data_IF_334885313001
#
_entry.id   IF_334885313001
#
_cell.length_a   1.000
_cell.length_b   1.000
_cell.length_c   1.000
_cell.angle_alpha   90.00
_cell.angle_beta   90.00
_cell.angle_gamma   90.00
#
_symmetry.space_group_name_H-M   'P 1'
#
loop_
_entity.id
_entity.type
_entity.pdbx_description
1 polymer ?
#
# COMPACT_ATOMS: atom_id res chain seq x y z
N UNK A 1 24.77 -20.30 -76.44
CA UNK A 1 24.75 -19.73 -77.72
C UNK A 1 25.46 -18.69 -76.42
N UNK A 2 26.33 -17.91 -77.39
CA UNK A 2 26.56 -16.38 -77.10
C UNK A 2 27.72 -16.33 -75.36
N UNK A 3 28.91 -16.45 -75.38
CA UNK A 3 30.03 -15.81 -75.26
C UNK A 3 29.96 -14.45 -76.05
N UNK A 4 31.41 -13.86 -75.59
CA UNK A 4 32.58 -13.34 -74.58
C UNK A 4 32.09 -11.72 -73.31
N UNK A 5 33.00 -11.58 -73.27
CA UNK A 5 34.30 -11.09 -73.26
C UNK A 5 34.81 -11.03 -71.52
N UNK A 6 36.15 -11.13 -71.24
CA UNK A 6 37.57 -10.40 -71.22
C UNK A 6 37.38 -9.00 -70.88
N UNK A 7 38.34 -8.28 -70.34
CA UNK A 7 40.03 -8.90 -70.06
C UNK A 7 40.28 -8.12 -68.68
N UNK A 8 41.32 -8.87 -67.94
CA UNK A 8 42.25 -8.13 -67.95
C UNK A 8 42.53 -6.95 -66.32
N UNK A 9 43.88 -6.46 -65.57
CA UNK A 9 44.47 -7.21 -65.03
C UNK A 9 45.82 -7.23 -64.66
N UNK A 10 46.67 -7.43 -63.90
CA UNK A 10 48.22 -7.62 -63.55
C UNK A 10 47.63 -6.80 -62.56
N UNK A 11 48.69 -7.33 -61.01
CA UNK A 11 49.15 -6.70 -59.70
C UNK A 11 50.64 -5.78 -60.22
N UNK A 12 51.29 -4.88 -59.58
CA UNK A 12 51.80 -5.83 -57.92
C UNK A 12 52.01 -5.36 -56.30
N UNK A 13 52.88 -5.73 -56.04
CA UNK A 13 53.08 -4.82 -54.66
C UNK A 13 52.94 -3.82 -54.10
N UNK A 14 52.98 -3.71 -52.67
CA UNK A 14 53.74 -3.24 -51.52
C UNK A 14 53.32 -2.86 -50.96
N UNK A 15 53.94 -2.91 -49.57
CA UNK A 15 53.95 -1.90 -48.40
C UNK A 15 52.83 -2.00 -47.19
N UNK A 16 52.64 -2.71 -46.23
CA UNK A 16 51.76 -2.24 -44.66
C UNK A 16 52.64 -0.85 -44.53
N UNK A 17 52.67 0.49 -43.73
CA UNK A 17 52.74 0.84 -42.34
C UNK A 17 51.86 0.83 -41.15
N UNK A 18 52.43 0.98 -40.08
CA UNK A 18 51.79 0.85 -38.98
C UNK A 18 51.09 2.32 -38.69
N UNK A 19 50.15 2.40 -38.18
CA UNK A 19 50.10 3.59 -37.65
C UNK A 19 48.56 3.32 -36.63
N UNK A 20 48.46 4.44 -36.03
CA UNK A 20 48.35 3.88 -34.10
C UNK A 20 46.85 4.97 -34.01
N UNK A 21 46.25 4.58 -32.67
CA UNK A 21 45.32 5.70 -32.20
C UNK A 21 43.96 5.72 -32.40
N UNK A 22 42.90 5.09 -32.17
CA UNK A 22 41.92 5.90 -32.80
C UNK A 22 40.58 5.45 -31.92
N UNK A 23 40.86 5.55 -30.49
CA UNK A 23 39.51 5.38 -29.37
C UNK A 23 38.99 6.64 -29.75
N UNK A 24 37.43 5.93 -30.81
CA UNK A 24 36.53 7.01 -30.69
C UNK A 24 35.44 6.56 -29.48
N UNK A 25 35.18 7.77 -28.65
CA UNK A 25 34.80 8.06 -27.23
C UNK A 25 33.40 8.00 -27.91
N UNK A 26 32.21 7.40 -27.71
CA UNK A 26 30.77 6.92 -28.36
C UNK A 26 29.87 8.52 -27.46
N UNK A 27 29.71 9.26 -27.55
CA UNK A 27 28.96 10.59 -27.14
C UNK A 27 27.74 10.51 -26.46
N UNK A 28 27.33 8.92 -25.94
CA UNK A 28 25.81 8.59 -25.61
C UNK A 28 25.19 10.17 -25.28
N UNK A 29 23.96 10.19 -26.04
CA UNK A 29 23.73 11.53 -26.24
C UNK A 29 22.15 11.14 -24.32
N UNK A 30 22.61 12.05 -23.13
CA UNK A 30 21.54 11.80 -22.13
C UNK A 30 20.21 11.48 -22.21
N UNK A 31 19.54 10.51 -21.71
CA UNK A 31 17.79 10.51 -22.22
C UNK A 31 17.49 12.01 -21.69
N UNK A 32 15.98 12.33 -22.35
CA UNK A 32 15.48 13.81 -21.79
C UNK A 32 14.59 13.69 -20.97
N UNK A 33 14.39 14.00 -19.89
CA UNK A 33 13.53 13.76 -18.74
C UNK A 33 11.81 13.41 -19.73
N UNK A 34 11.20 12.74 -18.82
CA UNK A 34 9.76 12.91 -18.79
C UNK A 34 9.03 13.93 -17.86
N UNK A 35 7.59 14.07 -18.50
CA UNK A 35 7.00 14.89 -17.92
C UNK A 35 6.98 15.00 -16.20
N UNK A 36 6.36 13.58 -15.90
CA UNK A 36 6.65 12.82 -14.49
C UNK A 36 7.87 12.90 -14.11
N UNK A 37 9.02 13.24 -14.10
CA UNK A 37 10.03 13.74 -13.50
C UNK A 37 10.22 15.34 -13.29
N UNK A 38 9.98 15.64 -13.90
CA UNK A 38 9.75 17.22 -13.85
C UNK A 38 8.33 17.90 -12.22
N UNK A 39 7.89 16.83 -11.83
CA UNK A 39 6.96 16.54 -10.71
C UNK A 39 7.55 16.01 -9.44
N UNK A 40 9.11 15.86 -9.32
CA UNK A 40 10.12 15.32 -8.24
C UNK A 40 10.80 16.20 -8.06
N UNK A 41 10.63 16.98 -6.42
CA UNK A 41 11.89 18.20 -6.23
C UNK A 41 12.91 18.07 -5.80
N UNK A 42 13.73 18.49 -6.42
CA UNK A 42 15.29 18.94 -7.03
C UNK A 42 16.23 17.58 -5.98
N UNK A 43 16.00 17.72 -4.43
CA UNK A 43 16.56 16.95 -3.54
C UNK A 43 16.56 15.38 -3.89
N UNK A 44 14.63 14.90 -4.21
CA UNK A 44 14.61 13.65 -4.63
C UNK A 44 15.26 13.21 -6.04
N UNK A 45 15.43 14.05 -6.89
CA UNK A 45 16.32 13.62 -8.02
C UNK A 45 17.72 13.34 -8.10
N UNK A 46 18.46 13.63 -6.76
CA UNK A 46 19.44 12.77 -6.72
C UNK A 46 19.24 11.56 -5.95
N UNK A 47 18.71 11.31 -5.20
CA UNK A 47 17.75 9.72 -4.74
C UNK A 47 17.49 8.68 -6.18
N UNK A 48 16.51 9.22 -6.80
CA UNK A 48 15.88 8.89 -7.97
C UNK A 48 16.50 9.01 -9.08
N UNK A 49 17.75 9.76 -9.75
CA UNK A 49 18.48 9.30 -10.56
C UNK A 49 19.18 8.20 -10.67
N UNK A 50 19.33 7.52 -9.20
CA UNK A 50 20.21 6.68 -9.02
C UNK A 50 19.04 6.14 -9.30
N UNK A 51 17.96 5.03 -9.67
CA UNK A 51 17.45 4.05 -10.40
C UNK A 51 18.05 2.88 -10.66
N UNK A 52 19.49 2.89 -10.43
CA UNK A 52 20.05 1.28 -10.20
C UNK A 52 19.60 0.36 -8.95
N UNK A 53 18.84 -0.51 -8.83
CA UNK A 53 18.66 -1.39 -7.83
C UNK A 53 20.25 -1.58 -7.14
N UNK A 54 19.78 -1.25 -5.33
CA UNK A 54 21.17 -1.78 -5.12
C UNK A 54 21.56 -3.18 -5.17
N UNK A 55 22.69 -2.97 -5.65
CA UNK A 55 23.35 -4.34 -6.49
C UNK A 55 23.96 -5.07 -5.77
N UNK A 56 24.98 -4.60 -4.62
CA UNK A 56 25.49 -5.69 -3.41
C UNK A 56 25.55 -5.19 -2.39
N UNK A 57 25.81 -5.72 -1.21
CA UNK A 57 25.60 -4.86 0.13
C UNK A 57 26.32 -3.61 0.10
N UNK A 58 27.70 -3.91 -0.63
CA UNK A 58 28.26 -2.15 -0.48
C UNK A 58 27.81 -1.64 -0.78
N UNK A 59 27.03 -1.31 -1.97
CA UNK A 59 25.71 -0.37 -2.41
C UNK A 59 24.63 0.12 -1.44
N UNK A 60 24.18 -1.09 -1.11
CA UNK A 60 22.62 -0.83 0.32
C UNK A 60 23.61 -0.09 1.69
N UNK A 61 25.04 -0.60 2.23
CA UNK A 61 25.56 0.58 3.13
C UNK A 61 26.07 1.53 2.39
N UNK A 62 26.65 1.81 1.14
CA UNK A 62 27.02 3.57 0.66
C UNK A 62 25.41 4.42 0.62
N UNK A 63 24.42 3.42 0.55
CA UNK A 63 23.01 3.80 0.40
C UNK A 63 22.73 4.53 1.69
N UNK A 64 22.93 3.85 2.76
CA UNK A 64 22.54 3.94 4.29
C UNK A 64 23.32 4.76 4.92
N UNK A 65 24.59 4.55 4.10
CA UNK A 65 25.58 6.41 4.83
C UNK A 65 25.00 7.38 4.05
N UNK A 66 24.18 7.53 2.83
CA UNK A 66 23.52 8.69 2.39
C UNK A 66 22.74 8.94 3.25
N UNK A 67 21.78 7.79 3.81
CA UNK A 67 20.68 7.92 5.01
C UNK A 67 21.46 8.41 5.92
N UNK A 68 22.51 8.13 6.66
CA UNK A 68 23.14 9.04 8.02
C UNK A 68 23.06 10.60 7.69
N UNK A 69 23.39 11.24 6.65
CA UNK A 69 23.04 12.35 6.68
C UNK A 69 22.41 13.36 6.49
N UNK A 70 20.93 12.59 6.18
CA UNK A 70 19.96 12.87 5.61
C UNK A 70 18.55 12.33 7.06
N UNK A 71 18.61 13.05 7.82
CA UNK A 71 17.50 13.04 8.69
C UNK A 71 16.00 13.68 8.12
N UNK A 72 14.88 13.11 8.34
CA UNK A 72 13.99 13.21 7.93
C UNK A 72 13.18 14.62 8.69
N UNK A 73 12.69 15.61 8.15
CA UNK A 73 12.30 16.74 8.82
C UNK A 73 11.09 16.83 9.36
N UNK A 74 9.89 15.15 8.79
CA UNK A 74 8.66 15.20 9.59
C UNK A 74 8.47 14.27 9.52
N UNK A 75 7.29 13.54 10.35
CA UNK A 75 6.75 12.28 10.98
C UNK A 75 6.66 11.55 9.95
N UNK A 76 6.05 12.74 8.75
CA UNK A 76 5.40 12.16 6.80
C UNK A 76 6.40 11.82 6.72
N UNK A 77 7.97 12.26 6.27
CA UNK A 77 8.56 12.08 5.98
C UNK A 77 9.36 10.83 6.00
N UNK A 78 9.24 10.81 7.52
CA UNK A 78 9.91 8.96 7.88
C UNK A 78 8.91 8.00 7.48
N UNK A 79 7.81 7.97 7.65
CA UNK A 79 6.57 7.18 7.39
C UNK A 79 6.86 6.95 5.78
N UNK A 80 6.93 7.97 4.95
CA UNK A 80 7.27 7.88 3.59
C UNK A 80 8.38 7.27 3.15
N UNK A 81 9.86 7.82 3.64
CA UNK A 81 10.80 7.01 3.74
C UNK A 81 11.01 5.16 3.90
N UNK A 82 10.02 4.75 4.93
CA UNK A 82 9.80 3.71 5.86
C UNK A 82 8.78 2.70 4.96
N UNK A 83 8.15 3.63 4.12
CA UNK A 83 7.09 3.14 2.97
C UNK A 83 7.62 2.94 1.42
N UNK A 84 8.53 4.08 1.61
CA UNK A 84 9.42 3.70 0.11
C UNK A 84 10.63 2.28 -0.08
N UNK A 85 10.66 2.53 0.96
CA UNK A 85 12.09 1.37 1.67
C UNK A 85 11.43 -0.19 1.44
N UNK A 86 10.66 -0.45 2.29
CA UNK A 86 9.49 -1.47 2.32
C UNK A 86 9.13 -2.23 1.02
N UNK A 87 8.33 -1.15 0.02
CA UNK A 87 8.13 -1.58 -1.05
C UNK A 87 8.89 -1.83 -2.32
N UNK A 88 10.25 -1.27 -2.30
CA UNK A 88 10.97 -1.35 -2.52
C UNK A 88 11.65 -2.71 -3.07
N UNK A 89 11.59 -3.66 -1.56
CA UNK A 89 12.35 -5.21 -1.35
C UNK A 89 10.86 -5.85 -2.11
N UNK A 90 9.97 -5.91 -2.49
CA UNK A 90 8.98 -6.25 -3.14
C UNK A 90 8.70 -6.54 -4.47
N UNK A 91 9.82 -6.46 -5.29
CA UNK A 91 10.38 -6.30 -7.06
C UNK A 91 9.91 -7.78 -7.33
N UNK A 92 9.33 -8.03 -8.22
CA UNK A 92 8.56 -9.52 -8.71
C UNK A 92 9.78 -10.01 -9.63
N UNK A 93 9.65 -11.46 -9.60
CA UNK A 93 10.87 -12.08 -10.86
C UNK A 93 12.12 -12.43 -10.27
N UNK A 94 13.09 -12.22 -10.99
CA UNK A 94 14.26 -13.16 -11.00
C UNK A 94 15.75 -12.90 -10.09
N UNK A 95 15.59 -11.34 -9.87
CA UNK A 95 16.59 -11.20 -8.89
C UNK A 95 15.88 -10.62 -7.48
N UNK A 96 15.94 -11.25 -6.51
CA UNK A 96 15.19 -11.02 -5.10
C UNK A 96 16.80 -9.78 -4.46
N UNK A 97 16.41 -8.86 -3.87
CA UNK A 97 17.35 -7.97 -3.74
C UNK A 97 17.69 -8.98 -1.55
N UNK A 98 18.93 -9.24 -1.96
CA UNK A 98 19.33 -9.58 -0.83
C UNK A 98 20.14 -8.78 -0.06
N UNK A 99 19.56 -7.89 0.90
CA UNK A 99 19.64 -7.46 1.75
C UNK A 99 19.11 -8.64 3.26
N UNK A 100 20.19 -8.88 3.57
CA UNK A 100 19.78 -9.63 4.83
C UNK A 100 18.70 -9.15 6.14
N UNK A 101 18.30 -10.51 6.66
CA UNK A 101 17.11 -9.55 7.46
C UNK A 101 17.49 -8.97 8.54
N UNK A 102 19.26 -9.18 9.14
CA UNK A 102 19.59 -8.32 10.04
C UNK A 102 19.82 -6.38 9.66
N UNK A 103 20.46 -6.64 8.64
CA UNK A 103 20.44 -5.45 7.53
C UNK A 103 19.23 -4.48 7.59
N UNK A 104 18.19 -5.47 7.52
CA UNK A 104 16.87 -4.75 7.24
C UNK A 104 16.05 -4.44 8.49
N UNK A 105 16.04 -5.19 8.95
CA UNK A 105 16.23 -5.03 11.34
C UNK A 105 16.79 -3.80 11.19
N UNK A 106 17.71 -3.86 11.31
CA UNK A 106 18.35 -2.45 11.45
C UNK A 106 18.26 -1.10 10.74
N UNK A 107 17.98 -1.26 9.58
CA UNK A 107 17.60 0.12 8.97
C UNK A 107 15.81 0.37 9.45
N UNK A 108 15.10 -0.47 9.43
CA UNK A 108 13.72 -0.58 9.97
C UNK A 108 14.02 0.50 11.21
N UNK A 109 14.37 -0.51 12.46
CA UNK A 109 14.91 0.37 14.00
C UNK A 109 15.36 1.66 14.07
N UNK A 110 16.09 1.88 13.13
CA UNK A 110 16.97 3.18 12.77
C UNK A 110 15.99 4.26 12.45
N UNK A 111 15.05 3.91 11.10
CA UNK A 111 13.43 4.62 10.93
C UNK A 111 12.72 4.80 11.85
N UNK A 112 12.64 4.35 12.83
CA UNK A 112 11.48 3.91 13.79
C UNK A 112 12.11 5.19 15.15
N UNK A 113 13.33 4.72 15.08
CA UNK A 113 14.07 5.92 16.21
C UNK A 113 14.03 7.27 15.70
N UNK A 114 14.62 7.50 14.34
CA UNK A 114 14.46 8.61 13.85
C UNK A 114 13.62 9.49 13.61
N UNK A 115 11.87 8.41 13.52
CA UNK A 115 10.69 8.81 13.35
C UNK A 115 10.04 8.79 14.81
N UNK A 116 10.82 8.29 15.76
CA UNK A 116 10.15 8.86 17.32
C UNK A 116 11.07 9.91 17.97
N UNK A 117 12.02 10.51 17.42
CA UNK A 117 12.36 11.65 18.03
C UNK A 117 12.25 13.14 17.40
N UNK A 118 11.16 13.17 16.70
CA UNK A 118 10.57 13.72 15.59
C UNK A 118 9.48 14.20 15.97
N UNK A 119 9.28 15.52 16.21
CA UNK A 119 8.02 16.49 17.10
C UNK A 119 6.60 15.85 16.31
N UNK A 120 5.82 15.56 16.83
CA UNK A 120 4.62 15.01 16.51
C UNK A 120 3.86 15.89 15.61
N UNK A 121 3.27 15.94 14.96
CA UNK A 121 2.78 16.66 13.73
C UNK A 121 1.53 17.47 14.34
N UNK A 122 1.56 18.82 14.66
CA UNK A 122 1.01 19.57 15.99
C UNK A 122 -0.75 19.46 15.08
N UNK A 123 -1.58 18.61 15.28
CA UNK A 123 -2.80 18.61 14.99
C UNK A 123 -3.34 20.30 14.92
N UNK A 124 -3.54 20.79 13.63
CA UNK A 124 -4.48 22.04 14.23
C UNK A 124 -5.83 21.90 15.31
N UNK A 125 -6.43 22.91 15.52
CA UNK A 125 -7.37 23.74 16.24
C UNK A 125 -8.85 22.67 16.03
N UNK A 126 -8.87 22.86 14.59
CA UNK A 126 -10.04 22.44 13.74
C UNK A 126 -9.59 20.71 13.29
N UNK A 127 -8.20 20.04 13.38
CA UNK A 127 -8.29 18.15 13.28
C UNK A 127 -8.68 17.71 14.47
N UNK A 128 -7.93 18.93 16.00
CA UNK A 128 -8.44 18.23 17.08
C UNK A 128 -10.34 18.61 17.55
N UNK A 129 -10.65 19.34 16.72
CA UNK A 129 -12.24 19.60 17.38
C UNK A 129 -12.75 18.18 16.02
N UNK A 130 -12.49 18.00 15.31
CA UNK A 130 -13.34 17.06 14.26
C UNK A 130 -12.41 15.77 14.53
N UNK A 131 -11.97 15.46 15.05
CA UNK A 131 -11.36 14.26 16.23
C UNK A 131 -12.17 14.36 17.56
N UNK A 132 -12.44 15.38 17.88
CA UNK A 132 -13.17 15.21 19.00
C UNK A 132 -15.22 14.95 18.83
N UNK A 133 -15.25 15.54 17.80
CA UNK A 133 -16.69 15.64 17.26
C UNK A 133 -16.90 14.28 16.74
N UNK A 134 -16.35 13.63 16.09
CA UNK A 134 -16.09 12.34 15.07
C UNK A 134 -16.37 11.37 16.33
N UNK A 135 -15.21 11.66 17.50
CA UNK A 135 -15.53 10.12 18.86
C UNK A 135 -16.94 10.67 19.24
N UNK A 136 -18.11 11.63 19.41
CA UNK A 136 -19.01 11.65 19.85
C UNK A 136 -19.84 11.05 19.08
N UNK A 137 -20.13 10.62 17.77
CA UNK A 137 -21.32 10.57 17.00
C UNK A 137 -21.97 9.69 17.75
N UNK A 138 -21.68 8.38 17.74
CA UNK A 138 -22.43 7.27 18.28
C UNK A 138 -23.07 7.63 19.68
N UNK A 139 -22.85 9.13 20.40
CA UNK A 139 -23.76 9.31 21.06
C UNK A 139 -25.02 10.00 21.20
N UNK A 140 -25.10 10.69 19.64
CA UNK A 140 -26.58 11.32 19.20
C UNK A 140 -27.68 10.58 18.60
N UNK A 141 -28.54 11.21 18.21
CA UNK A 141 -29.88 10.35 18.06
C UNK A 141 -29.64 9.59 16.66
N UNK A 142 -30.55 8.59 17.05
CA UNK A 142 -29.78 7.36 16.06
C UNK A 142 -30.68 7.92 14.43
N UNK A 143 -31.05 8.96 14.34
CA UNK A 143 -31.88 9.82 12.66
C UNK A 143 -30.28 10.48 12.22
N UNK A 144 -29.57 11.42 13.18
CA UNK A 144 -29.10 12.31 12.99
C UNK A 144 -27.39 11.52 12.96
N UNK A 145 -27.54 10.43 12.98
CA UNK A 145 -25.84 9.93 13.00
C UNK A 145 -25.06 9.84 11.38
N UNK A 146 -25.86 9.78 10.81
CA UNK A 146 -25.92 9.89 9.16
C UNK A 146 -25.74 11.31 8.42
N UNK A 147 -26.74 11.97 9.07
CA UNK A 147 -26.01 13.38 8.75
C UNK A 147 -24.89 14.18 9.17
N UNK A 148 -24.52 14.05 10.48
CA UNK A 148 -23.42 14.23 11.52
C UNK A 148 -22.53 13.47 10.79
N UNK A 149 -22.50 12.35 10.11
CA UNK A 149 -21.26 11.67 9.80
C UNK A 149 -20.18 11.89 8.50
N UNK A 150 -21.61 11.91 7.79
CA UNK A 150 -21.60 12.57 6.72
C UNK A 150 -20.96 14.34 6.42
N UNK A 151 -21.59 15.16 7.33
CA UNK A 151 -20.86 16.36 7.51
C UNK A 151 -19.44 16.37 8.44
N UNK A 152 -19.42 15.62 9.20
CA UNK A 152 -17.61 16.03 9.96
C UNK A 152 -16.37 14.87 8.72
N UNK A 153 -17.22 14.09 7.55
CA UNK A 153 -16.15 13.71 6.62
C UNK A 153 -15.90 14.19 5.64
N UNK A 154 -17.23 15.45 5.85
CA UNK A 154 -17.00 16.22 4.60
C UNK A 154 -15.85 17.87 5.20
N UNK A 155 -16.07 18.09 6.13
CA UNK A 155 -15.44 18.59 6.45
C UNK A 155 -14.16 18.55 6.85
N UNK A 156 -13.73 17.20 7.46
CA UNK A 156 -12.18 16.65 7.03
C UNK A 156 -11.83 16.85 5.87
N UNK A 157 -12.13 16.64 5.02
CA UNK A 157 -11.76 16.55 3.55
C UNK A 157 -11.75 17.91 2.66
N UNK A 158 -12.87 19.03 3.59
CA UNK A 158 -12.88 20.09 2.52
C UNK A 158 -12.16 21.25 3.72
N UNK A 159 -11.63 21.24 4.91
CA UNK A 159 -11.31 22.16 5.89
C UNK A 159 -9.69 21.70 6.40
N UNK A 160 -9.52 20.39 6.37
CA UNK A 160 -8.10 19.87 6.72
C UNK A 160 -7.24 19.62 5.71
N UNK A 161 -5.99 20.14 5.51
CA UNK A 161 -5.16 19.39 4.69
C UNK A 161 -4.49 18.02 4.82
N UNK A 162 -4.14 17.42 3.48
CA UNK A 162 -3.99 16.21 4.13
C UNK A 162 -3.03 15.02 4.82
N UNK A 163 -2.34 16.01 5.38
CA UNK A 163 -1.17 15.66 6.22
C UNK A 163 -2.25 15.70 8.00
N UNK A 164 -2.79 16.48 8.35
CA UNK A 164 -4.02 16.66 9.74
C UNK A 164 -5.35 15.81 9.58
N UNK A 165 -5.37 15.30 8.12
CA UNK A 165 -6.82 13.99 8.10
C UNK A 165 -6.66 12.96 8.51
N UNK A 166 -5.52 12.46 8.69
CA UNK A 166 -5.64 11.28 9.09
C UNK A 166 -5.66 10.66 10.27
N UNK A 167 -5.53 11.99 11.27
CA UNK A 167 -6.63 11.67 13.07
C UNK A 167 -8.06 11.66 12.79
N UNK A 168 -8.63 12.54 12.57
CA UNK A 168 -10.04 12.16 12.25
C UNK A 168 -10.82 11.38 11.49
N UNK A 169 -9.89 11.03 10.59
CA UNK A 169 -9.99 9.58 9.70
C UNK A 169 -10.33 8.48 10.99
N UNK A 170 -9.09 8.12 11.33
CA UNK A 170 -9.00 7.09 12.77
C UNK A 170 -10.74 7.46 13.36
N UNK A 171 -10.75 8.49 13.99
CA UNK A 171 -11.89 8.16 14.79
C UNK A 171 -13.36 8.09 14.23
N UNK A 172 -13.07 8.53 12.77
CA UNK A 172 -15.11 8.20 11.94
C UNK A 172 -14.39 6.58 11.92
N UNK A 173 -13.92 6.25 11.45
CA UNK A 173 -13.33 4.26 11.27
C UNK A 173 -13.70 3.86 12.60
N UNK A 174 -13.31 4.56 13.52
CA UNK A 174 -13.58 3.50 14.96
C UNK A 174 -15.74 3.91 15.21
N UNK A 175 -15.69 5.04 14.88
CA UNK A 175 -17.19 5.07 15.38
C UNK A 175 -18.31 4.37 13.99
N UNK A 176 -17.72 3.55 12.90
CA UNK A 176 -18.36 2.87 12.63
C UNK A 176 -18.75 1.49 13.29
N UNK A 177 -18.04 1.09 14.16
CA UNK A 177 -18.03 -0.16 15.03
C UNK A 177 -19.39 0.25 16.19
N UNK A 178 -20.08 1.34 16.58
CA UNK A 178 -20.62 1.50 17.67
C UNK A 178 -22.04 1.84 16.81
N UNK A 179 -22.26 2.03 15.42
CA UNK A 179 -23.57 2.28 15.19
C UNK A 179 -24.55 1.33 14.44
N UNK A 180 -25.77 1.05 14.30
CA UNK A 180 -26.34 0.04 13.40
C UNK A 180 -26.06 -0.30 12.34
N UNK A 181 -26.47 -1.71 11.88
CA UNK A 181 -25.61 -2.39 10.91
C UNK A 181 -26.19 -1.88 9.19
N UNK A 182 -27.55 -1.37 9.43
CA UNK A 182 -27.57 -0.64 8.36
C UNK A 182 -27.29 0.88 8.04
N UNK A 183 -26.78 1.54 9.29
CA UNK A 183 -25.71 2.73 8.85
C UNK A 183 -24.24 2.03 8.49
N UNK A 184 -23.87 1.35 9.13
CA UNK A 184 -22.65 0.73 9.30
C UNK A 184 -21.72 0.30 7.37
N UNK A 185 -23.13 -0.13 6.71
CA UNK A 185 -23.01 -0.55 5.58
C UNK A 185 -22.78 0.77 4.36
N UNK A 186 -23.47 1.95 5.13
CA UNK A 186 -23.47 3.24 4.05
C UNK A 186 -22.35 4.02 4.75
N UNK A 187 -22.14 4.16 5.50
CA UNK A 187 -21.14 4.74 6.35
C UNK A 187 -19.23 4.41 5.71
N UNK A 188 -19.11 3.01 6.23
CA UNK A 188 -18.04 1.76 5.48
C UNK A 188 -18.24 2.41 4.16
N UNK A 189 -18.80 2.83 2.97
CA UNK A 189 -18.69 2.96 2.00
C UNK A 189 -18.10 4.18 1.65
N UNK A 190 -19.00 5.22 2.49
CA UNK A 190 -18.37 7.11 2.53
C UNK A 190 -17.00 6.98 2.97
N UNK A 191 -16.76 6.21 3.72
CA UNK A 191 -15.42 6.21 4.16
C UNK A 191 -14.21 5.84 3.37
N UNK A 192 -14.22 4.19 2.59
CA UNK A 192 -13.87 3.72 1.57
C UNK A 192 -13.40 4.40 0.30
N UNK A 193 -14.20 4.92 -0.16
CA UNK A 193 -14.39 6.24 -1.19
C UNK A 193 -13.93 7.69 -1.03
N UNK A 194 -13.25 8.02 0.01
CA UNK A 194 -12.83 9.10 0.52
C UNK A 194 -11.59 8.83 0.55
N UNK A 195 -11.10 7.44 1.62
CA UNK A 195 -9.81 6.67 1.58
C UNK A 195 -9.27 6.60 0.34
N UNK A 196 -10.15 6.37 -0.96
CA UNK A 196 -9.34 5.72 -1.98
C UNK A 196 -8.90 6.91 -2.70
N UNK A 197 -9.59 8.14 -2.12
CA UNK A 197 -9.14 9.43 -2.89
C UNK A 197 -8.18 10.39 -2.50
N UNK A 198 -8.09 9.92 -1.24
CA UNK A 198 -6.34 10.68 -0.82
C UNK A 198 -4.78 11.01 -1.27
N UNK A 199 -4.09 11.28 -1.87
CA UNK A 199 -2.47 11.15 -2.01
C UNK A 199 -2.08 9.87 -1.61
N UNK A 200 -1.62 9.61 -2.39
CA UNK A 200 -1.10 7.81 -1.49
C UNK A 200 -0.12 7.51 0.02
N UNK A 201 0.49 9.28 0.19
CA UNK A 201 1.48 9.03 0.94
C UNK A 201 0.52 9.15 2.28
N UNK A 202 -0.62 9.35 2.44
CA UNK A 202 -1.78 9.41 3.38
C UNK A 202 -2.87 8.27 3.72
N UNK A 203 -2.53 7.64 2.49
CA UNK A 203 -3.96 6.25 1.93
C UNK A 203 -3.72 5.38 2.89
N UNK A 204 -2.45 4.76 3.27
CA UNK A 204 -1.67 3.59 3.77
C UNK A 204 -2.68 3.41 5.50
N UNK A 205 -2.29 4.29 6.48
CA UNK A 205 -3.06 4.29 7.96
C UNK A 205 -4.23 4.24 7.99
N UNK A 206 -5.45 4.68 7.33
CA UNK A 206 -6.74 5.17 7.46
C UNK A 206 -7.08 3.84 6.75
N UNK A 207 -6.17 3.30 5.16
CA UNK A 207 -7.07 1.90 4.82
C UNK A 207 -7.14 0.83 5.39
N UNK A 208 -5.43 0.85 6.62
CA UNK A 208 -5.29 -0.10 7.07
C UNK A 208 -6.32 -0.27 8.51
N UNK A 209 -6.48 1.08 9.36
CA UNK A 209 -7.39 0.87 10.56
C UNK A 209 -8.99 0.19 9.46
N UNK A 210 -9.01 0.81 8.65
CA UNK A 210 -10.25 0.90 8.24
C UNK A 210 -10.56 -1.06 7.49
N UNK A 211 -9.42 -1.69 7.34
CA UNK A 211 -9.84 -3.28 6.60
C UNK A 211 -9.77 -3.61 8.30
N UNK A 212 -8.80 -3.57 9.18
CA UNK A 212 -9.22 -3.73 10.74
C UNK A 212 -10.39 -3.57 11.46
N UNK A 213 -11.06 -2.79 10.99
CA UNK A 213 -12.29 -2.46 11.58
C UNK A 213 -13.46 -3.09 10.62
N UNK A 214 -13.45 -3.70 9.62
CA UNK A 214 -13.93 -4.63 8.49
C UNK A 214 -13.89 -6.22 9.52
N UNK A 215 -12.56 -6.55 9.94
CA UNK A 215 -11.92 -7.69 10.26
C UNK A 215 -12.70 -7.63 12.23
N UNK A 216 -12.63 -6.91 12.73
CA UNK A 216 -13.45 -6.88 13.67
C UNK A 216 -14.88 -6.49 13.82
N UNK A 217 -15.45 -6.33 12.98
CA UNK A 217 -16.87 -6.33 12.58
C UNK A 217 -17.05 -7.74 12.30
N UNK A 218 -16.33 -8.17 11.90
CA UNK A 218 -16.81 -9.70 11.34
C UNK A 218 -16.66 -11.04 12.99
N UNK A 219 -16.10 -10.37 13.72
CA UNK A 219 -16.34 -11.09 15.23
C UNK A 219 -17.39 -10.61 16.04
N UNK A 220 -17.88 -9.47 15.62
CA UNK A 220 -19.64 -8.95 16.36
C UNK A 220 -20.60 -9.88 15.28
N UNK A 221 -20.44 -9.86 14.55
CA UNK A 221 -21.72 -10.93 13.57
C UNK A 221 -22.12 -12.30 14.26
N UNK A 222 -23.62 -12.21 14.77
CA UNK A 222 -23.99 -13.33 15.30
C UNK A 222 -24.92 -13.64 14.45
N UNK A 223 -25.35 -14.89 13.92
CA UNK A 223 -26.63 -15.28 13.44
C UNK A 223 -27.46 -15.99 14.88
N UNK A 224 -28.55 -15.85 14.83
CA UNK A 224 -29.45 -16.64 15.51
C UNK A 224 -29.42 -17.93 14.85
N UNK A 225 -30.08 -19.04 15.91
CA UNK A 225 -30.14 -20.21 15.12
C UNK A 225 -31.24 -20.57 14.56
N UNK A 226 -32.74 -19.76 14.23
CA UNK A 226 -33.26 -20.27 13.52
C UNK A 226 -33.71 -19.41 12.45
N UNK A 227 -32.59 -17.98 11.92
CA UNK A 227 -33.11 -16.80 11.35
C UNK A 227 -32.09 -17.13 9.66
N UNK A 228 -32.12 -17.24 8.99
CA UNK A 228 -31.80 -17.70 7.75
C UNK A 228 -30.90 -16.29 7.16
N UNK A 229 -31.14 -14.75 7.33
CA UNK A 229 -30.70 -13.99 6.98
C UNK A 229 -28.83 -13.71 7.26
N UNK A 230 -27.85 -13.92 6.44
CA UNK A 230 -26.80 -13.79 5.73
C UNK A 230 -26.31 -12.44 5.35
N UNK A 231 -26.88 -11.17 5.46
CA UNK A 231 -27.09 -10.31 4.45
C UNK A 231 -25.72 -9.57 5.32
N UNK A 232 -25.95 -9.25 6.96
CA UNK A 232 -24.44 -8.52 7.72
C UNK A 232 -23.47 -9.42 7.31
N UNK A 233 -22.90 -10.63 6.58
CA UNK A 233 -21.98 -11.05 6.31
C UNK A 233 -21.87 -11.06 4.82
N UNK A 234 -22.40 -10.78 4.10
CA UNK A 234 -22.55 -10.69 2.51
C UNK A 234 -21.86 -8.96 2.40
N UNK A 235 -22.35 -8.68 2.98
CA UNK A 235 -22.22 -6.62 3.10
C UNK A 235 -20.83 -6.98 3.81
N UNK A 236 -20.38 -7.79 4.57
CA UNK A 236 -19.38 -7.43 4.92
C UNK A 236 -18.27 -7.96 3.87
N UNK A 237 -18.70 -8.80 3.43
CA UNK A 237 -17.63 -9.81 2.45
C UNK A 237 -17.50 -9.30 0.92
N UNK A 238 -18.25 -8.06 0.63
CA UNK A 238 -18.46 -7.28 -0.65
C UNK A 238 -17.91 -5.56 0.17
N UNK A 239 -17.72 -4.91 1.30
CA UNK A 239 -16.63 -4.36 1.56
C UNK A 239 -15.21 -4.47 1.64
N UNK A 240 -15.12 -5.98 2.23
CA UNK A 240 -13.34 -6.80 2.28
C UNK A 240 -13.14 -6.36 0.83
N UNK A 241 -13.85 -6.98 -0.32
CA UNK A 241 -13.64 -7.64 -1.82
C UNK A 241 -13.56 -5.95 -2.92
N UNK A 242 -13.72 -5.01 -1.88
CA UNK A 242 -13.65 -3.66 -2.59
C UNK A 242 -12.26 -3.38 -2.10
N UNK A 243 -11.33 -3.48 -1.14
CA UNK A 243 -10.15 -3.28 -0.46
C UNK A 243 -9.18 -3.40 -1.52
N UNK A 244 -7.76 -2.53 -1.74
CA UNK A 244 -6.90 -3.05 -2.22
C UNK A 244 -5.85 -4.38 -1.84
N UNK A 245 -5.66 -4.69 -2.88
CA UNK A 245 -5.11 -6.59 -2.58
C UNK A 245 -4.29 -6.83 -1.09
N UNK A 246 -3.44 -5.96 -0.45
CA UNK A 246 -2.50 -5.93 0.27
C UNK A 246 -3.19 -5.36 1.94
N UNK A 247 -4.25 -5.29 1.99
CA UNK A 247 -5.00 -5.40 2.78
C UNK A 247 -6.10 -6.34 3.33
N UNK A 248 -6.86 -6.80 2.11
CA UNK A 248 -7.88 -8.53 2.07
C UNK A 248 -7.47 -9.56 3.32
N UNK A 249 -6.01 -9.87 3.21
CA UNK A 249 -5.88 -11.28 3.87
C UNK A 249 -6.29 -10.77 5.05
N UNK A 250 -6.07 -10.05 6.12
CA UNK A 250 -6.31 -10.02 7.69
C UNK A 250 -7.77 -10.16 7.87
N UNK A 251 -8.79 -9.07 7.37
CA UNK A 251 -10.07 -9.24 7.25
C UNK A 251 -10.54 -10.59 6.84
N UNK A 252 -10.09 -10.97 5.89
CA UNK A 252 -10.79 -12.28 5.94
C UNK A 252 -9.99 -13.40 6.48
N UNK A 253 -9.06 -13.52 6.91
CA UNK A 253 -8.42 -14.00 8.49
C UNK A 253 -9.33 -14.47 9.04
N UNK A 254 -10.02 -13.19 10.09
CA UNK A 254 -10.48 -13.30 10.80
C UNK A 254 -12.13 -13.51 11.06
N UNK A 255 -12.41 -13.35 9.51
CA UNK A 255 -13.72 -13.30 9.05
C UNK A 255 -14.08 -14.88 8.99
N UNK A 256 -12.84 -15.76 8.57
CA UNK A 256 -13.11 -17.33 8.79
C UNK A 256 -12.85 -17.81 9.93
N UNK A 257 -12.25 -17.24 10.89
CA UNK A 257 -12.19 -17.04 12.24
C UNK A 257 -13.46 -17.18 12.96
N UNK A 258 -14.54 -16.09 12.41
CA UNK A 258 -15.74 -15.88 13.01
C UNK A 258 -16.81 -17.02 12.36
N UNK A 259 -16.44 -17.46 11.32
CA UNK A 259 -17.19 -18.78 10.79
C UNK A 259 -17.56 -19.55 11.74
N UNK A 260 -16.33 -19.90 12.66
CA UNK A 260 -16.06 -21.09 13.38
C UNK A 260 -17.24 -20.81 14.76
N UNK A 261 -17.58 -19.38 15.32
CA UNK A 261 -18.38 -19.20 16.00
C UNK A 261 -19.85 -19.15 15.66
N UNK A 262 -20.08 -18.94 14.56
CA UNK A 262 -21.76 -19.35 13.91
C UNK A 262 -22.40 -20.84 14.35
N UNK A 263 -23.57 -21.02 14.57
CA UNK A 263 -24.25 -21.81 14.77
C UNK A 263 -24.06 -23.07 13.36
N UNK A 264 -23.67 -24.51 13.24
CA UNK A 264 -22.69 -25.22 12.47
C UNK A 264 -23.87 -25.54 11.13
N UNK A 265 -25.32 -25.00 11.50
CA UNK A 265 -25.68 -24.65 10.09
C UNK A 265 -25.85 -23.75 9.15
N UNK A 266 -25.13 -22.81 9.30
CA UNK A 266 -24.44 -21.87 8.72
C UNK A 266 -23.74 -22.10 7.95
N UNK A 267 -22.79 -23.18 8.72
CA UNK A 267 -20.85 -23.06 8.21
C UNK A 267 -20.68 -22.85 6.72
N UNK A 268 -21.60 -23.83 6.48
CA UNK A 268 -21.07 -23.82 4.93
C UNK A 268 -21.52 -22.79 4.15
N UNK A 269 -22.42 -22.75 4.11
CA UNK A 269 -23.27 -21.33 3.33
C UNK A 269 -21.72 -19.98 3.63
N UNK A 270 -21.58 -19.71 4.98
CA UNK A 270 -20.77 -18.52 4.95
C UNK A 270 -19.42 -19.06 4.10
N UNK A 271 -18.69 -20.32 4.48
CA UNK A 271 -17.47 -21.03 4.01
C UNK A 271 -17.60 -20.92 2.37
N UNK A 272 -18.67 -20.91 1.66
CA UNK A 272 -18.80 -20.77 0.42
C UNK A 272 -18.88 -19.24 -0.04
N UNK A 273 -19.49 -18.50 0.70
CA UNK A 273 -19.02 -17.28 0.88
C UNK A 273 -17.71 -16.70 0.71
N UNK A 274 -16.99 -16.98 1.95
CA UNK A 274 -15.73 -16.55 1.94
C UNK A 274 -14.43 -17.20 0.98
N UNK A 275 -15.01 -18.28 0.43
CA UNK A 275 -13.86 -19.46 -0.64
C UNK A 275 -13.73 -18.25 -1.64
N UNK A 276 -14.36 -17.83 -2.51
CA UNK A 276 -14.08 -16.94 -4.03
C UNK A 276 -13.46 -15.42 -3.28
N UNK A 277 -13.47 -14.69 -2.29
CA UNK A 277 -13.01 -13.77 -2.04
C UNK A 277 -11.47 -14.13 -1.87
N UNK A 278 -11.09 -15.28 -1.22
CA UNK A 278 -9.66 -15.80 -0.68
C UNK A 278 -9.09 -16.32 -1.95
N UNK A 279 -9.76 -16.89 -2.72
CA UNK A 279 -8.78 -17.28 -4.19
C UNK A 279 -8.65 -16.04 -4.73
N UNK A 280 -9.57 -14.84 -4.81
CA UNK A 280 -8.93 -13.68 -6.12
C UNK A 280 -7.94 -13.16 -4.67
N UNK A 281 -7.36 -13.33 -3.75
CA UNK A 281 -6.07 -12.77 -3.19
C UNK A 281 -4.93 -13.32 -3.85
N UNK A 282 -3.60 -12.62 -3.79
CA UNK A 282 -2.35 -13.13 -4.89
C UNK A 282 -1.88 -14.22 -3.83
N UNK A 283 -0.97 -15.51 -3.95
CA UNK A 283 -0.73 -16.74 -3.94
C UNK A 283 -0.16 -15.87 -2.02
N UNK A 284 0.87 -14.95 -2.33
CA UNK A 284 1.60 -14.85 -0.94
C UNK A 284 1.08 -14.19 -0.06
N UNK A 285 -0.19 -13.78 -0.34
CA UNK A 285 -1.23 -13.03 0.66
C UNK A 285 -2.51 -14.36 1.19
N UNK A 286 -2.55 -15.00 0.47
CA UNK A 286 -3.68 -16.56 0.84
C UNK A 286 -3.42 -17.29 2.26
N UNK A 287 -2.13 -17.27 2.87
CA UNK A 287 -1.64 -18.33 3.70
C UNK A 287 -2.62 -18.28 5.00
N UNK A 288 -2.22 -17.13 5.82
CA UNK A 288 -4.10 -16.50 6.54
C UNK A 288 -5.05 -17.12 6.41
N UNK A 289 -6.17 -16.85 5.96
CA UNK A 289 -7.17 -17.13 5.42
C UNK A 289 -7.32 -18.31 4.73
N UNK A 290 -6.79 -19.00 4.18
CA UNK A 290 -6.18 -20.71 3.91
C UNK A 290 -5.97 -21.25 5.32
N UNK A 291 -5.12 -20.54 6.28
CA UNK A 291 -4.53 -21.53 7.55
C UNK A 291 -5.99 -21.58 8.69
N UNK A 292 -7.00 -20.56 8.43
CA UNK A 292 -8.14 -20.00 9.46
C UNK A 292 -9.09 -20.65 8.71
N UNK A 293 -9.07 -21.44 7.41
CA UNK A 293 -9.79 -22.20 6.73
C UNK A 293 -9.63 -23.93 6.81
N UNK A 294 -8.74 -24.42 7.51
CA UNK A 294 -7.73 -25.76 8.02
C UNK A 294 -8.62 -26.14 9.12
N UNK A 295 -8.18 -24.63 9.74
CA UNK A 295 -8.21 -24.85 11.93
C UNK A 295 -10.07 -24.94 11.87
N UNK A 296 -10.53 -24.72 10.53
CA UNK A 296 -12.48 -24.84 10.81
C UNK A 296 -12.95 -25.93 10.19
N UNK A 297 -11.55 -27.03 9.80
CA UNK A 297 -12.54 -28.21 9.57
C UNK A 297 -11.93 -29.29 10.06
N UNK A 298 -10.35 -29.41 11.15
CA UNK A 298 -10.35 -29.78 12.26
C UNK A 298 -11.26 -29.93 13.47
#
# INVERSE_FOLDING_TARGET
MSTPIRSGASSPMHNEPDEQSGTAASTAASPVPTAREHAIPEFMRSLLRNRSPVRNAEHAQLRLEELHEYLPQSTEEADRLLHGFTASFHLSGDDPLHIDHETYRLLLERLQAMAKDLPPVRQSEDSQRLTNFAGLIHLMDHDDHLGTFATVLKAVGEQLPHDQQRVPLLALIKETGELSEGLQTILRRGLLDYITRLPMAHQHVPMQAFADRLGESARQIRLPEHFSNLEAFRSLVGDIEKLPNCYRSEPLTRLVTAIGRQPPLYREALMAMVETPIRRLPSARRHGPLQAFSDLLD
#
